data_IF_733740688658
#
_entry.id   IF_733740688658
#
_cell.length_a   1.000
_cell.length_b   1.000
_cell.length_c   1.000
_cell.angle_alpha   90.00
_cell.angle_beta   90.00
_cell.angle_gamma   90.00
#
_symmetry.space_group_name_H-M   'P 1'
#
loop_
_entity.id
_entity.type
_entity.pdbx_description
1 polymer ?
#
# COMPACT_ATOMS: atom_id res chain seq x y z
N UNK A 1 -28.36 -13.49 16.92
CA UNK A 1 -27.49 -13.14 16.30
C UNK A 1 -25.98 -13.01 16.37
N UNK A 2 -25.26 -13.62 16.12
CA UNK A 2 -24.06 -13.70 16.36
C UNK A 2 -23.46 -12.95 15.44
N UNK A 3 -23.33 -11.95 14.81
CA UNK A 3 -23.15 -11.26 14.06
C UNK A 3 -21.20 -11.34 13.87
N UNK A 4 -20.65 -12.25 13.42
CA UNK A 4 -19.22 -12.53 13.41
C UNK A 4 -18.93 -10.87 12.20
N UNK A 5 -18.67 -9.92 12.70
CA UNK A 5 -18.04 -8.80 12.00
C UNK A 5 -16.78 -9.37 11.75
N UNK A 6 -16.63 -9.74 10.11
CA UNK A 6 -15.10 -10.16 10.04
C UNK A 6 -14.61 -8.59 9.85
N UNK A 7 -13.20 -8.79 10.44
CA UNK A 7 -12.24 -7.44 10.52
C UNK A 7 -11.77 -7.23 8.83
N UNK A 8 -12.01 -6.14 8.38
CA UNK A 8 -11.66 -5.82 7.19
C UNK A 8 -9.90 -5.12 7.25
N UNK A 9 -8.94 -5.63 6.26
CA UNK A 9 -8.16 -5.46 6.58
C UNK A 9 -7.55 -4.55 5.64
N UNK A 10 -6.68 -3.70 5.32
CA UNK A 10 -6.28 -3.02 4.30
C UNK A 10 -6.21 -3.84 2.92
N UNK A 11 -5.69 -4.93 3.11
CA UNK A 11 -5.63 -5.78 2.04
C UNK A 11 -7.03 -6.20 1.15
N UNK A 12 -7.69 -6.17 2.02
CA UNK A 12 -9.21 -6.54 1.48
C UNK A 12 -10.08 -5.18 0.28
N UNK A 13 -9.60 -4.00 0.51
CA UNK A 13 -9.78 -2.86 -0.06
C UNK A 13 -9.00 -2.28 -1.19
N UNK A 14 -7.75 -3.09 -1.42
CA UNK A 14 -6.40 -2.98 -2.19
C UNK A 14 -6.57 -3.45 -3.43
N UNK A 15 -6.35 -2.56 -4.66
CA UNK A 15 -5.82 -3.11 -5.69
C UNK A 15 -3.75 -3.52 -5.83
N UNK A 16 -4.21 -4.63 -6.01
CA UNK A 16 -2.35 -4.89 -5.87
C UNK A 16 -2.31 -5.04 -7.48
N UNK A 17 -0.88 -4.32 -8.20
CA UNK A 17 -0.56 -4.72 -9.33
C UNK A 17 0.93 -5.19 -8.98
N UNK A 18 1.35 -6.12 -10.09
CA UNK A 18 2.98 -6.72 -9.63
C UNK A 18 3.58 -5.89 -10.37
N UNK A 19 5.14 -6.01 -9.91
CA UNK A 19 5.78 -4.89 -10.57
C UNK A 19 5.99 -5.33 -12.19
N UNK A 20 5.51 -6.43 -12.37
CA UNK A 20 6.08 -6.88 -14.01
C UNK A 20 4.34 -5.83 -14.89
N UNK A 21 3.35 -5.76 -14.13
CA UNK A 21 1.74 -4.94 -14.64
C UNK A 21 2.08 -4.01 -14.45
N UNK A 22 2.78 -2.90 -12.94
CA UNK A 22 2.90 -1.82 -13.08
C UNK A 22 3.30 -1.31 -14.30
N UNK A 23 5.07 -1.38 -15.24
CA UNK A 23 5.05 -1.04 -16.19
C UNK A 23 4.39 -1.07 -17.09
N UNK A 24 3.75 -1.56 -17.54
CA UNK A 24 2.28 -1.65 -18.37
C UNK A 24 0.94 -0.64 -17.92
N UNK A 25 0.61 -0.10 -16.99
CA UNK A 25 -0.36 0.84 -16.24
C UNK A 25 -0.30 2.70 -17.11
N UNK A 26 -0.98 2.51 -17.77
CA UNK A 26 -0.51 3.93 -17.80
C UNK A 26 -0.63 5.08 -17.02
N UNK A 27 0.27 6.39 -17.31
CA UNK A 27 -0.01 7.36 -16.64
C UNK A 27 -1.10 7.69 -16.10
N UNK A 28 -2.54 7.93 -16.07
CA UNK A 28 -3.15 8.08 -15.84
C UNK A 28 -4.44 7.23 -14.98
N UNK A 29 -3.65 6.26 -15.36
CA UNK A 29 -3.95 4.53 -14.36
C UNK A 29 -3.00 4.47 -13.12
N UNK A 30 -1.94 5.37 -12.99
CA UNK A 30 -0.96 5.70 -12.28
C UNK A 30 -1.58 6.38 -10.91
N UNK A 31 -1.91 7.47 -11.52
CA UNK A 31 -2.05 8.49 -10.90
C UNK A 31 -4.04 8.28 -10.03
N UNK A 32 -5.17 7.72 -10.69
CA UNK A 32 -5.64 7.00 -10.34
C UNK A 32 -5.62 5.46 -9.32
N UNK A 33 -4.66 4.88 -9.90
CA UNK A 33 -4.26 4.16 -8.22
C UNK A 33 -4.20 4.70 -6.85
N UNK A 34 -2.63 5.58 -7.39
CA UNK A 34 -2.39 6.38 -5.93
C UNK A 34 -3.56 7.25 -5.17
N UNK A 35 -4.53 7.90 -6.42
CA UNK A 35 -5.73 8.51 -5.44
C UNK A 35 -6.92 7.27 -4.88
N UNK A 36 -7.27 6.61 -5.48
CA UNK A 36 -7.87 5.06 -4.70
C UNK A 36 -6.98 4.88 -3.66
N UNK A 37 -5.69 4.74 -3.67
CA UNK A 37 -5.06 3.94 -2.30
C UNK A 37 -4.71 4.46 -1.43
N UNK A 38 -4.93 6.15 -1.26
CA UNK A 38 -4.84 6.89 -0.51
C UNK A 38 -6.51 7.35 0.26
N UNK A 39 -7.24 6.98 -0.84
CA UNK A 39 -8.59 7.37 -0.01
C UNK A 39 -8.91 6.36 0.49
N UNK A 40 -8.69 5.11 0.37
CA UNK A 40 -9.13 3.93 0.77
C UNK A 40 -8.09 3.44 2.16
N UNK A 41 -7.06 4.43 2.30
CA UNK A 41 -5.76 3.95 3.75
C UNK A 41 -7.04 5.06 4.55
N UNK A 42 -6.98 6.56 4.19
CA UNK A 42 -8.02 7.38 4.71
C UNK A 42 -9.29 7.11 5.60
N UNK A 43 -10.29 6.07 4.01
CA UNK A 43 -11.81 5.43 4.77
C UNK A 43 -11.47 4.68 5.97
N UNK A 44 -10.56 3.82 6.30
CA UNK A 44 -10.00 2.61 7.50
C UNK A 44 -9.62 3.21 8.53
N UNK A 45 -9.07 4.43 8.29
CA UNK A 45 -8.28 5.15 9.53
C UNK A 45 -9.93 5.75 10.17
N UNK A 46 -11.09 6.35 9.10
CA UNK A 46 -11.84 7.54 9.45
C UNK A 46 -12.88 6.57 10.33
N UNK A 47 -13.04 4.88 9.82
CA UNK A 47 -13.94 4.10 10.08
C UNK A 47 -13.75 3.11 11.35
N UNK A 48 -12.37 3.57 12.32
CA UNK A 48 -11.56 3.33 13.46
C UNK A 48 -10.62 2.02 13.42
N UNK A 49 -10.29 1.78 12.03
CA UNK A 49 -9.23 1.20 11.93
C UNK A 49 -7.87 1.53 12.52
N UNK A 50 -6.61 0.90 13.39
CA UNK A 50 -5.17 1.35 13.77
C UNK A 50 -4.80 0.52 13.21
N UNK A 51 -3.67 0.58 12.09
CA UNK A 51 -2.89 -0.33 11.74
C UNK A 51 -1.64 0.56 11.15
N UNK A 52 0.09 -0.11 10.94
CA UNK A 52 1.07 0.67 10.87
C UNK A 52 0.54 0.86 9.49
N UNK A 53 1.03 2.04 8.96
CA UNK A 53 1.05 2.98 7.36
C UNK A 53 1.64 1.94 6.79
N UNK A 54 0.97 1.15 5.49
CA UNK A 54 1.49 0.58 4.95
C UNK A 54 2.84 1.48 3.92
N UNK A 55 3.93 0.47 3.63
CA UNK A 55 4.79 0.94 2.97
C UNK A 55 4.50 2.07 1.68
N UNK A 56 3.41 1.12 0.89
CA UNK A 56 3.10 1.54 -0.11
C UNK A 56 2.29 3.18 -0.05
N UNK A 57 1.66 3.48 0.44
CA UNK A 57 1.09 4.55 1.83
C UNK A 57 2.25 5.01 1.90
N UNK A 58 3.30 5.08 2.40
CA UNK A 58 4.29 6.06 2.87
C UNK A 58 4.76 6.71 1.14
N UNK A 59 4.93 5.83 0.12
CA UNK A 59 5.06 6.16 -1.02
C UNK A 59 4.69 7.13 -1.81
N UNK A 60 3.11 6.18 -1.79
CA UNK A 60 2.01 7.04 -2.88
C UNK A 60 2.37 8.51 -1.95
N UNK A 61 2.35 9.44 -1.04
CA UNK A 61 2.17 10.27 0.09
C UNK A 61 3.18 10.63 -0.47
N UNK A 62 4.83 10.67 -0.60
CA UNK A 62 5.58 10.85 -1.29
C UNK A 62 5.78 11.12 -2.92
N UNK A 63 5.12 11.21 -3.46
CA UNK A 63 4.62 11.40 -5.34
C UNK A 63 5.43 10.31 -5.76
N UNK A 64 6.02 9.46 -4.87
CA UNK A 64 6.63 7.88 -5.43
C UNK A 64 5.87 6.35 -6.06
N UNK A 65 6.71 5.85 -6.44
CA UNK A 65 5.88 5.08 -7.53
C UNK A 65 6.30 3.70 -6.27
N UNK A 66 5.07 2.76 -6.14
CA UNK A 66 5.02 1.44 -5.40
C UNK A 66 6.19 1.03 -5.06
N UNK A 67 6.76 0.45 -6.16
CA UNK A 67 8.19 -0.07 -6.19
C UNK A 67 9.38 0.69 -6.63
N UNK A 68 9.28 1.68 -6.17
CA UNK A 68 10.86 2.56 -6.38
C UNK A 68 11.35 2.31 -5.36
N UNK A 69 12.68 1.54 -5.11
CA UNK A 69 13.69 1.31 -4.27
C UNK A 69 13.24 0.21 -3.02
N UNK A 70 12.91 -1.14 -3.34
CA UNK A 70 13.40 -2.06 -2.18
C UNK A 70 14.62 -2.98 -2.12
N UNK A 71 15.54 -2.38 -2.64
CA UNK A 71 16.80 -3.09 -3.34
C UNK A 71 17.88 -2.71 -2.09
N UNK A 72 17.54 -1.42 -1.33
CA UNK A 72 18.74 -0.88 -0.23
C UNK A 72 18.40 -1.04 1.03
N UNK A 73 17.04 -1.21 1.51
CA UNK A 73 16.65 -0.92 2.96
C UNK A 73 16.70 -2.33 4.13
N UNK A 74 16.46 -3.46 3.17
CA UNK A 74 17.17 -4.89 3.34
C UNK A 74 18.54 -5.12 3.83
N UNK A 75 18.97 -4.70 3.36
CA UNK A 75 20.79 -4.96 3.39
C UNK A 75 21.55 -4.58 4.31
N UNK A 76 20.74 -3.79 5.38
CA UNK A 76 21.02 -3.44 6.31
C UNK A 76 21.04 -3.81 7.69
N UNK A 77 20.69 -5.45 7.97
CA UNK A 77 20.83 -6.64 8.76
C UNK A 77 22.34 -7.20 8.87
N UNK A 78 23.42 -6.39 9.46
CA UNK A 78 24.57 -7.35 9.18
C UNK A 78 24.27 -8.12 10.19
N UNK A 79 25.09 -9.83 10.30
CA UNK A 79 26.13 -9.27 11.44
C UNK A 79 27.43 -9.91 10.48
N UNK A 80 28.33 -9.79 10.27
CA UNK A 80 29.20 -9.43 11.86
C UNK A 80 29.96 -11.00 12.10
N UNK A 81 30.78 -11.53 11.12
CA UNK A 81 32.06 -11.93 12.14
C UNK A 81 32.66 -12.26 10.65
#
# INVERSE_FOLDING_TARGET
MDVRQGSVSFEDVTVEFTQDEWQYVDPAQRTLYRDVMLENYSHLISVGYCFPTPEVIVKLEQDEEPWSLEEESLNQRYPGE
#
